data_IF_478111347789
#
_entry.id   IF_478111347789
#
_cell.length_a   1.000
_cell.length_b   1.000
_cell.length_c   1.000
_cell.angle_alpha   90.00
_cell.angle_beta   90.00
_cell.angle_gamma   90.00
#
_symmetry.space_group_name_H-M   'P 1'
#
loop_
_entity.id
_entity.type
_entity.pdbx_description
1 polymer ?
#
# COMPACT_ATOMS: atom_id res chain seq x y z
N UNK A 1 29.69 -9.23 24.85
CA UNK A 1 29.60 -8.47 23.87
C UNK A 1 28.28 -8.40 23.66
N UNK A 2 28.16 -7.27 24.15
CA UNK A 2 26.92 -6.69 23.88
C UNK A 2 26.69 -5.75 22.49
N UNK A 3 26.16 -6.29 21.85
CA UNK A 3 25.79 -5.24 20.13
C UNK A 3 24.61 -5.09 20.59
N UNK A 4 24.70 -3.35 20.71
CA UNK A 4 23.83 -2.43 20.58
C UNK A 4 23.27 -2.44 19.05
N UNK A 5 22.50 -3.01 18.49
CA UNK A 5 21.41 -3.43 17.55
C UNK A 5 20.53 -1.85 17.82
N UNK A 6 20.97 -0.42 17.66
CA UNK A 6 20.48 0.71 17.57
C UNK A 6 19.59 0.57 15.90
N UNK A 7 18.34 -0.42 16.24
CA UNK A 7 16.93 0.07 15.60
C UNK A 7 16.56 1.33 16.12
N UNK A 8 16.86 2.47 15.97
CA UNK A 8 16.14 3.52 16.06
C UNK A 8 15.29 3.74 15.30
N UNK A 9 13.75 3.37 15.93
CA UNK A 9 13.05 3.52 14.83
C UNK A 9 12.69 4.83 14.26
N UNK A 10 12.40 5.05 12.80
CA UNK A 10 12.69 6.46 12.52
C UNK A 10 11.19 6.83 12.87
N UNK A 11 10.80 8.01 13.27
CA UNK A 11 10.13 8.60 14.08
C UNK A 11 9.29 8.75 12.37
N UNK A 12 7.98 7.86 12.67
CA UNK A 12 6.88 8.23 11.48
C UNK A 12 6.69 9.71 11.30
N UNK A 13 6.67 10.25 10.49
CA UNK A 13 6.42 11.95 10.38
C UNK A 13 5.18 12.03 10.24
N UNK A 14 4.65 12.81 11.39
CA UNK A 14 3.35 12.85 11.12
C UNK A 14 2.54 13.85 9.59
N UNK A 15 2.36 13.19 9.48
CA UNK A 15 1.32 13.81 8.24
C UNK A 15 2.09 14.90 6.79
N UNK A 16 2.88 13.51 6.40
CA UNK A 16 3.52 14.06 5.27
C UNK A 16 2.75 13.83 4.26
N UNK A 17 2.23 14.89 3.13
CA UNK A 17 1.65 14.59 2.00
C UNK A 17 2.31 13.43 1.09
N UNK A 18 1.18 12.53 1.13
CA UNK A 18 1.50 11.27 0.30
C UNK A 18 2.52 11.57 -1.19
N UNK A 19 3.59 10.73 -0.82
CA UNK A 19 4.66 10.99 -2.26
C UNK A 19 3.62 10.98 -3.64
N UNK A 20 4.34 11.26 -4.72
CA UNK A 20 3.88 10.76 -5.93
C UNK A 20 3.80 9.59 -6.43
N UNK A 21 4.77 8.84 -5.92
CA UNK A 21 4.47 7.46 -6.30
C UNK A 21 3.14 6.50 -5.86
N UNK A 22 3.16 6.44 -4.55
CA UNK A 22 2.12 6.45 -3.19
C UNK A 22 0.41 7.08 -4.05
N UNK A 23 0.68 7.98 -4.57
CA UNK A 23 -0.70 8.73 -5.91
C UNK A 23 -0.43 7.82 -6.67
N UNK A 24 0.47 7.73 -7.39
CA UNK A 24 0.20 7.04 -8.62
C UNK A 24 -0.52 5.56 -8.52
N UNK A 25 0.04 5.04 -7.07
CA UNK A 25 -0.54 3.69 -6.84
C UNK A 25 -2.11 3.61 -6.14
N UNK A 26 -2.54 4.96 -5.38
CA UNK A 26 -3.75 5.36 -4.91
C UNK A 26 -4.54 5.08 -6.28
N UNK A 27 -4.22 5.87 -7.37
CA UNK A 27 -4.85 5.75 -8.56
C UNK A 27 -5.23 4.74 -9.42
N UNK A 28 -4.71 3.45 -9.21
CA UNK A 28 -4.86 2.51 -9.52
C UNK A 28 -5.46 2.09 -9.28
N UNK A 29 -5.50 1.98 -7.65
CA UNK A 29 -6.25 0.79 -6.71
C UNK A 29 -7.73 1.77 -6.65
N UNK A 30 -7.69 2.65 -7.20
CA UNK A 30 -9.39 3.52 -7.02
C UNK A 30 -10.25 2.97 -8.63
N UNK A 31 -9.07 2.50 -9.37
CA UNK A 31 -10.03 1.70 -9.96
C UNK A 31 -10.64 0.46 -10.19
N UNK A 32 -10.00 -0.35 -9.30
CA UNK A 32 -10.49 -1.47 -8.98
C UNK A 32 -11.18 -1.61 -7.29
N UNK A 33 -12.47 -0.72 -7.05
CA UNK A 33 -12.74 -0.74 -5.65
C UNK A 33 -13.05 -1.99 -5.39
N UNK A 34 -13.03 -2.15 -3.91
CA UNK A 34 -13.60 -3.60 -3.20
C UNK A 34 -14.75 -3.03 -2.47
N UNK A 35 -15.42 -4.25 -2.05
CA UNK A 35 -16.18 -3.71 -0.89
C UNK A 35 -16.02 -3.12 0.19
N UNK A 36 -16.76 -1.99 0.88
CA UNK A 36 -15.83 -1.05 1.68
C UNK A 36 -16.80 -1.09 3.11
N UNK A 37 -16.28 -1.02 3.77
CA UNK A 37 -17.32 -1.15 5.39
C UNK A 37 -16.33 -0.92 6.40
N UNK A 38 -17.33 0.29 7.20
CA UNK A 38 -18.09 1.40 6.66
C UNK A 38 -17.91 2.00 5.72
N UNK A 39 -18.68 2.60 4.31
CA UNK A 39 -18.50 3.36 3.72
C UNK A 39 -18.26 4.87 3.90
N UNK A 40 -18.29 5.59 5.44
CA UNK A 40 -18.02 6.75 5.54
C UNK A 40 -16.70 7.15 5.78
N UNK A 41 -16.09 6.39 6.32
CA UNK A 41 -15.00 6.38 6.16
C UNK A 41 -13.76 6.35 4.66
N UNK A 42 -14.27 5.86 4.07
CA UNK A 42 -13.99 5.67 3.03
C UNK A 42 -13.78 6.91 2.08
N UNK A 43 -15.11 7.07 2.08
CA UNK A 43 -15.28 8.73 1.27
C UNK A 43 -14.88 9.98 1.58
N UNK A 44 -14.27 10.22 2.90
CA UNK A 44 -13.65 11.30 3.42
C UNK A 44 -12.29 10.91 3.40
N UNK A 45 -11.40 9.68 2.97
CA UNK A 45 -10.09 9.63 2.74
C UNK A 45 -10.04 9.23 0.87
N UNK A 46 -11.02 9.21 0.12
CA UNK A 46 -10.65 9.06 -1.41
C UNK A 46 -11.05 10.66 -1.69
N UNK A 47 -11.97 11.34 -1.33
CA UNK A 47 -12.26 12.49 -1.29
C UNK A 47 -10.86 13.81 -1.09
N UNK A 48 -10.21 13.31 -0.21
CA UNK A 48 -8.67 13.87 0.23
C UNK A 48 -7.66 13.33 -1.18
N UNK A 49 -7.75 11.70 -1.28
CA UNK A 49 -6.88 11.59 -2.31
C UNK A 49 -7.04 12.31 -3.88
N UNK A 50 -8.49 12.64 -4.07
CA UNK A 50 -8.82 13.11 -5.50
C UNK A 50 -8.26 14.53 -5.24
N UNK A 51 -8.50 15.40 -3.98
CA UNK A 51 -7.58 16.99 -3.91
C UNK A 51 -6.40 16.84 -4.07
N UNK A 52 -5.86 15.84 -3.54
CA UNK A 52 -3.76 15.94 -3.83
C UNK A 52 -3.45 15.61 -5.46
N UNK A 53 -4.30 14.32 -6.24
CA UNK A 53 -3.79 14.21 -7.47
C UNK A 53 -4.47 15.57 -8.10
N UNK A 54 -5.50 16.44 -8.04
CA UNK A 54 -5.45 17.76 -8.33
C UNK A 54 -4.75 18.85 -7.78
N UNK A 55 -3.94 18.97 -6.99
CA UNK A 55 -3.05 19.79 -6.21
C UNK A 55 -1.72 19.80 -7.63
N UNK A 56 -1.66 18.30 -7.05
CA UNK A 56 -0.39 18.10 -8.02
C UNK A 56 -0.27 17.81 -9.50
N UNK A 57 -1.34 17.43 -10.06
CA UNK A 57 -1.69 17.95 -11.56
C UNK A 57 -1.18 16.04 -12.37
N UNK A 58 -1.68 15.75 -12.72
CA UNK A 58 -1.57 14.60 -13.50
C UNK A 58 -0.86 13.33 -13.73
N UNK A 59 -1.29 13.15 -11.55
CA UNK A 59 -0.84 11.64 -11.70
C UNK A 59 -1.12 10.41 -12.29
N UNK A 60 -0.49 9.76 -13.48
CA UNK A 60 -0.45 8.66 -14.09
C UNK A 60 -0.93 7.48 -12.88
N UNK A 61 -1.89 6.64 -13.22
CA UNK A 61 -1.74 5.35 -12.12
C UNK A 61 -0.69 4.31 -12.61
N UNK A 62 -0.06 4.28 -11.78
CA UNK A 62 1.20 2.89 -11.59
C UNK A 62 0.32 1.60 -11.03
N UNK A 63 0.69 0.60 -12.04
CA UNK A 63 0.10 -0.58 -11.98
C UNK A 63 0.75 -1.11 -10.68
N UNK A 64 0.14 -2.54 -10.03
CA UNK A 64 0.95 -2.90 -8.70
C UNK A 64 2.40 -3.75 -9.15
N UNK A 65 3.22 -3.80 -8.13
CA UNK A 65 4.57 -4.23 -8.74
C UNK A 65 5.61 -3.37 -10.16
N UNK A 66 4.85 -2.18 -10.49
CA UNK A 66 5.56 -1.24 -11.27
C UNK A 66 6.33 -0.16 -10.57
N UNK A 67 7.65 0.30 -11.23
CA UNK A 67 7.81 1.77 -10.71
C UNK A 67 7.14 2.76 -11.12
N UNK A 68 6.58 3.57 -11.15
CA UNK A 68 6.17 4.81 -11.53
C UNK A 68 7.22 6.06 -12.38
N UNK A 69 6.94 6.00 -13.35
CA UNK A 69 8.10 6.60 -14.18
C UNK A 69 6.92 8.85 -14.52
N UNK A 70 7.89 9.00 -14.25
CA UNK A 70 7.84 11.08 -14.00
C UNK A 70 7.86 10.96 -14.66
N UNK A 71 7.99 12.28 -15.54
CA UNK A 71 8.05 12.96 -17.01
C UNK A 71 9.07 13.55 -16.62
N UNK A 72 9.42 13.86 -15.59
CA UNK A 72 11.22 14.75 -15.49
C UNK A 72 12.20 13.60 -15.92
N UNK A 73 12.03 12.78 -15.56
CA UNK A 73 12.85 11.33 -15.88
C UNK A 73 13.37 10.61 -14.79
N UNK A 74 12.73 10.92 -13.40
CA UNK A 74 12.57 10.17 -12.18
C UNK A 74 11.90 9.29 -12.17
N UNK A 75 12.52 8.32 -11.53
CA UNK A 75 11.78 6.91 -11.48
C UNK A 75 11.21 6.60 -10.06
N UNK A 76 9.87 6.75 -9.44
CA UNK A 76 9.17 6.75 -8.34
C UNK A 76 9.75 5.31 -7.29
N UNK A 77 8.58 4.92 -6.50
CA UNK A 77 9.23 3.67 -5.55
C UNK A 77 7.89 2.86 -6.29
N UNK A 78 8.61 1.43 -6.00
CA UNK A 78 7.29 0.24 -6.78
C UNK A 78 6.69 0.11 -5.03
N UNK A 79 7.48 0.31 -3.76
CA UNK A 79 6.85 -0.19 -2.66
C UNK A 79 6.00 0.74 -1.99
N UNK A 80 6.18 2.28 -2.24
CA UNK A 80 5.51 3.32 -2.36
C UNK A 80 4.14 3.26 -3.03
N UNK A 81 3.77 3.33 -4.15
CA UNK A 81 2.78 2.54 -5.50
C UNK A 81 2.44 1.55 -5.19
N UNK A 82 2.78 0.50 -4.62
CA UNK A 82 2.28 -0.68 -3.96
C UNK A 82 1.18 -0.51 -2.62
N UNK A 83 1.93 0.53 -1.95
CA UNK A 83 1.37 1.11 -0.90
C UNK A 83 -0.04 2.02 -1.01
N UNK A 84 -0.02 2.71 -2.18
CA UNK A 84 -1.37 3.26 -2.00
C UNK A 84 -2.09 2.78 -2.86
N UNK A 85 -1.60 1.57 -3.70
CA UNK A 85 -2.48 0.73 -4.17
C UNK A 85 -3.37 0.06 -3.23
N UNK A 86 -3.21 -0.29 -2.20
CA UNK A 86 -3.10 -1.52 -1.63
C UNK A 86 -3.69 -0.65 -0.40
N UNK A 87 -3.68 1.03 0.24
CA UNK A 87 -4.94 1.38 1.28
C UNK A 87 -5.85 1.53 0.16
N UNK A 88 -6.02 2.02 -0.62
CA UNK A 88 -7.24 2.32 -1.80
C UNK A 88 -8.52 1.05 -1.78
N UNK A 89 -7.62 -0.37 -2.20
CA UNK A 89 -8.25 -1.40 -2.41
C UNK A 89 -8.14 -2.79 -1.81
N UNK A 90 -7.29 -2.44 -0.99
CA UNK A 90 -6.91 -3.94 -0.01
C UNK A 90 -7.70 -4.12 1.16
N UNK A 91 -8.30 -5.00 1.92
CA UNK A 91 -9.13 -5.29 2.44
C UNK A 91 -8.45 -6.42 3.63
N UNK A 92 -9.12 -5.86 5.14
CA UNK A 92 -8.81 -7.00 5.65
C UNK A 92 -9.55 -7.98 6.22
N UNK A 93 -9.17 -9.34 6.37
CA UNK A 93 -9.95 -10.27 6.65
C UNK A 93 -9.04 -11.31 7.78
N UNK A 94 -10.19 -12.77 8.20
CA UNK A 94 -10.05 -13.07 9.36
C UNK A 94 -8.41 -13.77 9.31
N UNK A 95 -7.73 -13.85 7.80
CA UNK A 95 -6.81 -14.64 7.40
C UNK A 95 -5.20 -13.82 7.31
N UNK A 96 -5.63 -12.08 7.32
CA UNK A 96 -4.96 -11.39 6.75
C UNK A 96 -4.90 -9.98 5.82
N UNK A 97 -4.16 -9.53 5.50
CA UNK A 97 -4.65 -8.76 4.25
C UNK A 97 -4.62 -9.19 2.90
N UNK A 98 -5.60 -8.73 2.35
CA UNK A 98 -5.94 -9.59 0.94
C UNK A 98 -6.35 -8.13 0.10
N UNK A 99 -5.55 -8.16 -1.14
CA UNK A 99 -5.70 -7.41 -2.38
C UNK A 99 -5.69 -8.05 -3.40
N UNK A 100 -6.08 -7.85 -4.54
CA UNK A 100 -6.25 -8.07 -5.47
C UNK A 100 -4.94 -7.48 -7.00
N UNK A 101 -4.55 -8.33 -7.26
CA UNK A 101 -3.13 -8.00 -8.50
C UNK A 101 -3.46 -8.66 -9.77
N UNK A 102 -3.55 -7.98 -10.93
CA UNK A 102 -3.65 -9.14 -12.03
C UNK A 102 -2.57 -9.69 -12.44
N UNK A 103 -3.26 -11.25 -12.48
CA UNK A 103 -2.09 -12.16 -12.68
C UNK A 103 -0.84 -11.86 -13.63
N UNK A 104 -0.96 -11.58 -14.08
CA UNK A 104 0.81 -10.83 -14.99
C UNK A 104 1.79 -10.34 -14.34
N UNK A 105 1.02 -9.55 -13.17
CA UNK A 105 1.62 -8.81 -12.18
C UNK A 105 2.14 -9.68 -10.71
N UNK A 106 1.53 -10.30 -10.59
CA UNK A 106 1.79 -11.14 -8.98
C UNK A 106 3.13 -11.34 -8.94
N UNK A 107 3.94 -11.75 -10.17
CA UNK A 107 5.81 -12.10 -9.67
C UNK A 107 5.90 -10.79 -9.42
N UNK A 108 5.75 -10.05 -10.00
CA UNK A 108 6.93 -8.59 -9.63
C UNK A 108 6.21 -8.13 -8.30
N UNK A 109 4.76 -8.51 -8.01
CA UNK A 109 4.62 -7.72 -6.64
C UNK A 109 5.31 -8.84 -5.34
N UNK A 110 5.62 -9.84 -5.79
CA UNK A 110 6.27 -11.12 -5.03
C UNK A 110 7.40 -11.27 -5.21
N UNK A 111 8.28 -10.54 -6.28
CA UNK A 111 9.46 -10.31 -5.91
C UNK A 111 9.78 -8.82 -5.46
N UNK A 112 9.26 -7.96 -4.80
CA UNK A 112 9.26 -7.10 -4.18
C UNK A 112 9.35 -7.43 -2.52
N UNK A 113 8.97 -8.59 -2.47
CA UNK A 113 8.68 -8.75 -1.22
C UNK A 113 9.78 -10.38 -0.45
N UNK A 114 10.92 -10.11 -0.89
CA UNK A 114 11.85 -11.13 -0.32
C UNK A 114 11.73 -11.67 0.60
N UNK A 115 11.35 -12.95 0.92
CA UNK A 115 11.52 -13.13 2.46
C UNK A 115 10.19 -13.08 3.39
N UNK A 116 9.16 -12.54 2.83
CA UNK A 116 7.75 -12.63 3.03
C UNK A 116 7.35 -14.15 2.15
N UNK A 117 6.09 -14.23 3.56
CA UNK A 117 4.98 -15.43 2.51
C UNK A 117 4.00 -14.50 2.32
N UNK A 118 4.28 -14.87 0.79
CA UNK A 118 3.18 -14.16 0.17
C UNK A 118 1.93 -15.13 -0.56
N UNK A 119 0.74 -15.36 0.08
CA UNK A 119 -0.28 -16.59 -0.67
C UNK A 119 -1.12 -15.96 -2.27
N UNK A 120 -0.57 -16.69 -3.00
CA UNK A 120 -1.18 -16.32 -4.15
C UNK A 120 -2.22 -16.97 -4.64
N UNK A 121 -3.45 -16.60 -4.78
CA UNK A 121 -4.51 -17.35 -5.72
C UNK A 121 -5.66 -16.45 -6.13
N UNK A 122 -5.44 -16.93 -7.89
CA UNK A 122 -6.67 -16.38 -9.02
C UNK A 122 -6.41 -15.47 -8.97
N UNK A 123 -5.73 -14.10 -9.20
CA UNK A 123 -5.44 -12.75 -9.42
C UNK A 123 -5.51 -12.11 -7.78
N UNK A 124 -5.35 -12.50 -6.96
CA UNK A 124 -5.22 -12.33 -5.51
C UNK A 124 -4.18 -12.28 -5.02
N UNK A 125 -3.68 -11.85 -3.75
CA UNK A 125 -2.24 -11.90 -2.96
C UNK A 125 -2.93 -11.79 -1.42
N UNK A 126 -2.63 -12.36 -0.68
CA UNK A 126 -2.95 -12.78 0.61
C UNK A 126 -1.72 -12.74 1.16
N UNK A 127 -1.01 -11.32 2.21
CA UNK A 127 -0.42 -11.24 3.40
C UNK A 127 -0.68 -11.68 4.73
N UNK A 128 -0.65 -12.77 4.97
CA UNK A 128 -0.87 -13.60 6.48
C UNK A 128 -0.83 -12.79 7.52
N UNK A 129 -1.26 -12.55 8.49
CA UNK A 129 -1.14 -12.19 9.79
C UNK A 129 0.03 -11.95 10.29
N UNK A 130 0.71 -12.72 10.68
CA UNK A 130 2.20 -13.14 11.03
C UNK A 130 3.20 -12.31 10.17
N UNK A 131 3.26 -11.93 8.95
CA UNK A 131 3.91 -11.13 8.46
C UNK A 131 3.28 -10.00 8.08
N UNK A 132 1.99 -9.34 8.52
CA UNK A 132 1.78 -8.31 8.60
C UNK A 132 2.79 -6.97 9.48
N UNK A 133 3.59 -7.46 10.22
CA UNK A 133 4.18 -6.02 10.74
C UNK A 133 5.30 -5.78 10.02
N UNK A 134 5.93 -7.04 9.43
CA UNK A 134 6.77 -6.74 8.05
C UNK A 134 6.67 -5.90 6.73
N UNK A 135 5.17 -6.20 6.33
CA UNK A 135 4.85 -5.73 5.16
C UNK A 135 4.80 -4.17 5.37
N UNK A 136 4.04 -3.65 6.59
CA UNK A 136 3.79 -1.95 7.04
C UNK A 136 4.84 -1.54 7.78
N UNK A 137 6.14 -2.17 7.37
CA UNK A 137 7.47 -1.38 7.75
C UNK A 137 7.97 -1.49 5.91
N UNK A 138 7.68 -2.41 5.33
CA UNK A 138 7.81 -2.28 3.92
C UNK A 138 7.31 -1.17 3.08
N UNK A 139 5.99 -1.36 3.42
CA UNK A 139 5.17 -0.88 2.48
C UNK A 139 4.44 0.63 3.28
N UNK A 140 4.55 2.19 2.81
CA UNK A 140 3.89 2.80 3.43
C UNK A 140 2.34 2.54 2.70
N UNK A 141 1.21 2.31 4.19
CA UNK A 141 -0.22 2.11 4.11
C UNK A 141 -0.69 3.79 4.67
N UNK A 142 -1.69 4.21 4.24
CA UNK A 142 -2.51 5.37 4.81
C UNK A 142 -4.10 5.05 4.68
N UNK A 143 -5.05 5.76 5.65
CA UNK A 143 -6.07 5.65 5.83
C UNK A 143 -6.92 4.50 6.33
N UNK A 144 -7.86 4.53 6.05
CA UNK A 144 -8.80 3.29 7.13
C UNK A 144 -8.12 2.29 7.15
N UNK A 145 -7.55 1.48 6.28
CA UNK A 145 -7.14 0.27 5.90
C UNK A 145 -5.88 0.00 7.01
N UNK A 146 -5.28 1.20 6.96
CA UNK A 146 -3.64 1.17 7.58
C UNK A 146 -4.32 1.18 9.27
N UNK A 147 -5.45 1.84 9.67
CA UNK A 147 -5.99 1.65 11.07
C UNK A 147 -6.40 0.38 11.70
N UNK A 148 -7.55 -0.03 10.39
CA UNK A 148 -7.95 -1.89 10.11
C UNK A 148 -6.76 -2.67 10.86
N UNK A 149 -5.70 -2.68 10.14
CA UNK A 149 -4.53 -3.77 10.20
C UNK A 149 -3.86 -3.23 11.61
N UNK A 150 -3.73 -2.00 11.56
CA UNK A 150 -3.06 -1.59 13.27
C UNK A 150 -3.79 -2.88 14.46
N UNK A 151 -5.34 -2.00 14.21
CA UNK A 151 -6.52 -2.90 15.51
C UNK A 151 -6.03 -4.36 15.46
N UNK A 152 -5.87 -5.36 14.44
CA UNK A 152 -5.36 -6.83 13.78
C UNK A 152 -4.16 -7.27 14.40
N UNK A 153 -3.51 -6.31 14.38
CA UNK A 153 -1.65 -6.65 15.14
C UNK A 153 -1.78 -6.69 16.62
N UNK A 154 -2.41 -5.91 17.54
CA UNK A 154 -2.45 -5.30 18.44
C UNK A 154 -3.24 -6.70 19.49
N UNK A 155 -4.25 -6.84 18.55
CA UNK A 155 -5.32 -7.90 19.49
C UNK A 155 -4.51 -9.31 19.87
#
# INVERSE_FOLDING_TARGET
MMVDDIFTGLPRVPYSLPDASWLAGAVAGLQHPGPRTPSWLWDEFISDIYDMIRLLGDVKPAEPGTTPKYDDGQVGSAYDALGGYVSVCGEVCPEGLFFRVPVVRQEEVVQLFKGLTLHRARGNILVPHYDLPAFLRLVPLEGPLAEQIEQEVYI
#
